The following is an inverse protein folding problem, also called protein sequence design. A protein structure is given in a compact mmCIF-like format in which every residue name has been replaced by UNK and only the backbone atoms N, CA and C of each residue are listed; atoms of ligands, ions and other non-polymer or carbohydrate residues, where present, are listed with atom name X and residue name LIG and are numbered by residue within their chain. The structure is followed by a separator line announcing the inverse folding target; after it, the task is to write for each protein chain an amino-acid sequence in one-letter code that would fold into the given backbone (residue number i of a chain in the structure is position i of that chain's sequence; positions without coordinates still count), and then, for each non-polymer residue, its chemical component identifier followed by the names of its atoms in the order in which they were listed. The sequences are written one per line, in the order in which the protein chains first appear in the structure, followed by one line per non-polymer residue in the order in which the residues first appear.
data_IF_497037149462
#
_entry.id   IF_497037149462
#
_cell.length_a   1.000
_cell.length_b   1.000
_cell.length_c   1.000
_cell.angle_alpha   90.00
_cell.angle_beta   90.00
_cell.angle_gamma   90.00
#
_symmetry.space_group_name_H-M   'P 1'
#
loop_
_entity.id
_entity.type
_entity.pdbx_description
1 polymer ?
#
# COMPACT_ATOMS: atom_id res chain seq x y z
N UNK A 1 4.69 41.82 -19.20
CA UNK A 1 4.83 41.11 -20.61
C UNK A 1 5.91 40.38 -19.59
N UNK A 2 7.00 40.86 -18.72
CA UNK A 2 7.96 39.85 -17.75
C UNK A 2 7.34 39.18 -16.88
N UNK A 3 6.16 39.40 -16.13
CA UNK A 3 5.42 38.70 -15.14
C UNK A 3 4.89 37.71 -15.84
N UNK A 4 4.37 37.84 -17.09
CA UNK A 4 3.49 36.80 -18.32
C UNK A 4 4.33 35.57 -18.00
N UNK A 5 6.00 35.76 -18.48
CA UNK A 5 6.75 34.90 -18.79
C UNK A 5 7.39 34.25 -17.44
N UNK A 6 7.13 34.69 -16.30
CA UNK A 6 7.44 34.15 -15.28
C UNK A 6 6.37 33.41 -14.86
N UNK A 7 4.94 33.53 -14.49
CA UNK A 7 4.06 32.85 -14.82
C UNK A 7 3.69 31.12 -15.45
N UNK A 8 4.68 31.67 -16.74
CA UNK A 8 4.34 30.30 -17.47
C UNK A 8 5.59 29.86 -17.13
N UNK A 9 6.95 29.79 -16.62
CA UNK A 9 7.76 29.26 -16.27
C UNK A 9 7.50 28.45 -14.54
N UNK A 10 6.86 28.92 -14.15
CA UNK A 10 6.34 28.01 -13.00
C UNK A 10 5.41 27.18 -13.06
N UNK A 11 4.15 27.11 -14.31
CA UNK A 11 3.59 26.23 -14.83
C UNK A 11 3.98 24.76 -15.61
N UNK A 12 5.20 25.24 -16.22
CA UNK A 12 6.04 24.32 -16.57
C UNK A 12 7.05 23.22 -15.83
N UNK A 13 7.20 23.71 -14.51
CA UNK A 13 8.08 23.02 -13.17
C UNK A 13 6.98 22.15 -12.21
N UNK A 14 5.42 22.43 -12.51
CA UNK A 14 4.21 22.12 -11.84
C UNK A 14 4.08 20.66 -12.54
N UNK A 15 4.58 20.22 -13.58
CA UNK A 15 4.52 18.74 -13.61
C UNK A 15 5.11 17.39 -13.00
N UNK A 16 4.30 16.88 -11.57
CA UNK A 16 4.67 16.23 -11.37
C UNK A 16 5.02 14.67 -11.70
N UNK A 17 5.64 13.66 -10.54
CA UNK A 17 5.86 12.54 -10.61
C UNK A 17 4.85 11.58 -11.54
N UNK A 18 3.54 12.50 -11.08
CA UNK A 18 2.04 11.78 -11.49
C UNK A 18 1.75 12.17 -13.07
N UNK A 19 2.46 13.16 -13.74
CA UNK A 19 1.99 13.54 -14.93
C UNK A 19 2.57 12.93 -15.88
N UNK A 20 4.10 12.17 -15.93
CA UNK A 20 4.75 11.43 -16.43
C UNK A 20 4.29 9.67 -16.38
N UNK A 21 4.44 9.12 -17.61
CA UNK A 21 4.29 7.89 -17.56
C UNK A 21 4.58 6.99 -16.73
N UNK A 22 6.47 7.45 -16.57
CA UNK A 22 7.20 6.55 -15.98
C UNK A 22 6.67 7.09 -14.42
N UNK A 23 6.45 8.30 -14.19
CA UNK A 23 6.03 8.31 -12.79
C UNK A 23 5.30 7.96 -12.23
N UNK A 24 3.94 7.89 -12.94
CA UNK A 24 3.10 6.24 -12.87
C UNK A 24 3.08 5.40 -12.65
N UNK A 25 4.10 4.90 -13.58
CA UNK A 25 4.33 3.47 -13.08
C UNK A 25 4.78 3.16 -11.64
N UNK A 26 6.00 4.58 -11.40
CA UNK A 26 6.59 4.13 -10.08
C UNK A 26 5.22 4.39 -8.64
N UNK A 27 4.52 5.40 -9.08
CA UNK A 27 3.32 5.35 -7.87
C UNK A 27 2.84 4.11 -7.89
N UNK A 28 2.08 3.81 -9.03
CA UNK A 28 1.54 2.25 -9.12
C UNK A 28 2.36 1.29 -8.61
N UNK A 29 3.58 0.49 -8.70
CA UNK A 29 4.41 -0.05 -7.78
C UNK A 29 4.88 -0.03 -6.76
N UNK A 30 4.42 1.47 -5.98
CA UNK A 30 4.57 1.78 -4.87
C UNK A 30 3.49 1.23 -3.74
N UNK A 31 2.20 1.55 -4.53
CA UNK A 31 1.12 1.27 -4.34
C UNK A 31 0.75 -0.14 -4.33
N UNK A 32 1.22 -1.11 -4.72
CA UNK A 32 1.18 -2.51 -4.88
C UNK A 32 1.73 -3.46 -4.05
N UNK A 33 2.94 -2.11 -3.65
CA UNK A 33 3.92 -3.10 -2.49
C UNK A 33 3.33 -2.78 -1.17
N UNK A 34 2.94 -1.95 -0.87
CA UNK A 34 2.05 -0.96 0.31
C UNK A 34 0.59 -1.88 0.57
N UNK A 35 0.26 -2.31 -0.88
CA UNK A 35 -1.19 -3.24 -0.86
C UNK A 35 -0.88 -4.93 0.12
N UNK A 36 0.63 -4.89 -0.90
CA UNK A 36 1.17 -6.53 -0.76
C UNK A 36 1.46 -6.50 1.02
N UNK A 37 2.21 -5.95 1.41
CA UNK A 37 2.28 -5.77 3.14
C UNK A 37 1.82 -6.37 3.66
N UNK A 38 0.03 -5.07 3.13
CA UNK A 38 -1.30 -5.12 4.13
C UNK A 38 -1.27 -6.65 4.14
N UNK A 39 -1.59 -7.10 3.01
CA UNK A 39 -1.88 -8.37 2.86
C UNK A 39 -1.09 -9.61 3.65
N UNK A 40 -0.29 -9.35 3.39
CA UNK A 40 0.82 -10.37 4.13
C UNK A 40 0.54 -10.01 5.87
N UNK A 41 0.33 -9.05 6.55
CA UNK A 41 0.22 -8.94 8.34
C UNK A 41 -1.31 -9.27 8.24
N UNK A 42 -1.90 -8.97 7.43
CA UNK A 42 -3.49 -9.35 7.94
C UNK A 42 -3.77 -11.36 7.49
N UNK A 43 -2.66 -11.87 6.71
CA UNK A 43 -2.65 -13.07 6.61
C UNK A 43 -1.91 -13.75 8.09
N UNK A 44 -0.46 -13.15 8.34
CA UNK A 44 -0.29 -13.12 9.58
C UNK A 44 -1.44 -13.58 11.06
N UNK A 45 -2.13 -12.10 11.21
CA UNK A 45 -2.83 -12.60 11.93
C UNK A 45 -4.01 -13.23 11.89
N UNK A 46 -4.55 -13.26 10.74
CA UNK A 46 -5.55 -14.74 10.17
C UNK A 46 -4.79 -16.10 10.72
N UNK A 47 -3.42 -16.15 10.57
CA UNK A 47 -2.89 -18.03 10.98
C UNK A 47 -2.68 -18.02 12.28
N UNK A 48 -2.29 -16.70 13.07
CA UNK A 48 -2.15 -17.02 14.53
C UNK A 48 -3.53 -16.80 15.19
N UNK A 49 -4.40 -16.26 14.75
CA UNK A 49 -6.19 -16.33 15.36
C UNK A 49 -6.29 -18.19 15.06
N UNK A 50 -6.15 -18.48 14.21
CA UNK A 50 -6.66 -20.13 13.36
C UNK A 50 -5.79 -20.87 14.28
N UNK A 51 -4.50 -20.57 14.64
CA UNK A 51 -3.85 -21.76 15.90
C UNK A 51 -3.80 -21.61 16.93
N UNK A 52 -4.51 -20.29 17.36
CA UNK A 52 -5.13 -20.46 18.71
C UNK A 52 -6.39 -20.80 18.91
N UNK A 53 -7.14 -20.52 17.80
CA UNK A 53 -8.68 -21.56 17.85
C UNK A 53 -8.48 -22.72 17.71
N UNK A 54 -7.54 -23.77 17.16
CA UNK A 54 -7.32 -24.57 16.86
C UNK A 54 -6.69 -25.43 18.26
N UNK A 55 -5.61 -24.71 19.34
CA UNK A 55 -5.85 -25.04 20.72
C UNK A 55 -6.43 -25.27 21.51
N UNK A 56 -7.59 -24.36 21.44
CA UNK A 56 -8.90 -24.43 22.13
C UNK A 56 -9.67 -25.28 21.87
N UNK A 57 -9.72 -25.60 20.65
CA UNK A 57 -10.67 -26.62 19.92
C UNK A 57 -10.02 -28.27 20.73
N UNK A 58 -8.75 -28.17 20.48
CA UNK A 58 -7.55 -29.27 20.86
C UNK A 58 -8.08 -29.61 22.15
N UNK A 59 -8.26 -28.78 23.24
CA UNK A 59 -8.71 -28.53 24.59
C UNK A 59 -9.89 -28.98 25.12
N UNK A 60 -10.65 -28.39 24.48
CA UNK A 60 -12.25 -28.99 24.88
C UNK A 60 -12.12 -30.34 23.80
N UNK A 61 -11.71 -31.16 23.18
CA UNK A 61 -11.52 -32.54 22.69
C UNK A 61 -11.04 -33.21 23.10
N UNK A 62 -9.72 -32.62 24.33
CA UNK A 62 -9.88 -33.67 25.11
C UNK A 62 -10.35 -33.96 26.43
N UNK A 63 -11.19 -33.02 27.06
CA UNK A 63 -11.88 -32.87 28.53
C UNK A 63 -13.25 -33.50 27.93
N UNK A 64 -14.01 -34.20 26.19
CA UNK A 64 -14.95 -34.62 25.98
C UNK A 64 -14.58 -36.21 26.09
#
# INVERSE_FOLDING_TARGET
MRALAMIFLFAISACGRESSPEGRSIIRDEQIVEQLDSLKRQNHVLLDSIGALNKRIEKLERIR
#
